data_IF_592963049393
#
_entry.id   IF_592963049393
#
_cell.length_a   1.000
_cell.length_b   1.000
_cell.length_c   1.000
_cell.angle_alpha   90.00
_cell.angle_beta   90.00
_cell.angle_gamma   90.00
#
_symmetry.space_group_name_H-M   'P 1'
#
loop_
_entity.id
_entity.type
_entity.pdbx_description
1 polymer ?
#
# COMPACT_ATOMS: atom_id res chain seq x y z
N UNK A 1 -3.57 45.88 -5.20
CA UNK A 1 -2.56 45.09 -4.67
C UNK A 1 -3.15 43.68 -3.85
N UNK A 2 -2.90 42.59 -4.84
CA UNK A 2 -3.33 41.48 -3.55
C UNK A 2 -1.99 40.91 -3.32
N UNK A 3 -1.54 41.17 -1.67
CA UNK A 3 -0.73 40.87 -0.63
C UNK A 3 -0.51 39.20 -1.08
N UNK A 4 0.77 39.14 -1.29
CA UNK A 4 1.38 37.64 -1.44
C UNK A 4 1.26 37.20 -0.26
N UNK A 5 0.39 35.85 -0.09
CA UNK A 5 -0.09 35.22 0.78
C UNK A 5 0.99 32.95 0.80
N UNK A 6 1.53 33.26 1.95
CA UNK A 6 2.16 32.00 1.61
C UNK A 6 1.17 30.98 1.58
N UNK A 7 0.93 30.05 0.86
CA UNK A 7 -0.07 28.99 0.26
C UNK A 7 0.18 27.57 1.51
N UNK A 8 1.38 27.31 2.04
CA UNK A 8 1.88 26.69 3.19
C UNK A 8 1.08 27.00 4.59
N UNK A 9 1.30 28.06 5.00
CA UNK A 9 0.52 28.86 5.90
C UNK A 9 0.02 29.81 6.47
N UNK A 10 -0.63 30.33 5.14
CA UNK A 10 -1.84 31.78 5.28
C UNK A 10 -0.79 33.12 5.28
N UNK A 11 0.58 32.99 5.89
CA UNK A 11 1.51 34.16 6.12
C UNK A 11 1.68 35.10 4.80
N UNK A 12 1.38 36.23 5.43
CA UNK A 12 1.44 37.60 4.30
C UNK A 12 3.37 37.80 4.33
N UNK A 13 4.30 37.08 5.25
CA UNK A 13 5.73 37.50 5.42
C UNK A 13 6.03 36.66 4.24
N UNK A 14 6.45 37.21 3.67
CA UNK A 14 6.70 36.64 2.21
C UNK A 14 7.84 37.57 1.60
N UNK A 15 9.00 37.48 1.31
CA UNK A 15 10.54 38.05 1.22
C UNK A 15 10.99 37.24 -0.21
N UNK A 16 11.66 37.89 -0.86
CA UNK A 16 12.28 37.44 -2.38
C UNK A 16 13.65 37.30 -2.01
N UNK A 17 14.36 36.06 -1.99
CA UNK A 17 15.80 35.77 -1.88
C UNK A 17 16.23 34.60 -3.21
N UNK A 18 17.50 34.78 -3.71
CA UNK A 18 18.53 34.32 -4.52
C UNK A 18 17.10 33.53 -5.71
N UNK A 19 16.19 34.07 -6.38
CA UNK A 19 15.04 34.28 -7.28
C UNK A 19 13.95 33.41 -6.81
N UNK A 20 13.41 33.24 -5.47
CA UNK A 20 12.42 32.53 -4.93
C UNK A 20 11.61 33.44 -3.87
N UNK A 21 10.67 33.44 -4.14
CA UNK A 21 9.55 33.51 -2.92
C UNK A 21 9.53 32.86 -1.27
N UNK A 22 10.21 33.51 -0.47
CA UNK A 22 10.93 32.58 0.91
C UNK A 22 9.21 33.16 2.18
N UNK A 23 8.77 32.68 2.58
CA UNK A 23 7.75 32.50 3.66
C UNK A 23 8.91 32.89 5.02
N UNK A 24 8.61 33.62 5.80
CA UNK A 24 9.46 33.71 6.99
C UNK A 24 8.58 33.23 8.13
N UNK A 25 7.79 32.47 7.83
CA UNK A 25 6.85 32.13 9.12
C UNK A 25 6.92 30.95 8.75
N UNK A 26 7.46 30.30 8.11
CA UNK A 26 7.36 28.39 7.81
C UNK A 26 8.48 28.15 7.00
N UNK A 27 9.19 29.23 6.67
CA UNK A 27 10.91 28.91 5.63
C UNK A 27 10.14 28.37 4.27
N UNK A 28 9.04 28.00 3.75
CA UNK A 28 8.85 27.72 2.43
C UNK A 28 9.20 28.37 1.82
N UNK A 29 9.51 27.75 0.44
CA UNK A 29 10.21 28.72 -0.72
C UNK A 29 10.09 28.33 -2.19
N UNK A 30 8.89 29.17 -2.58
CA UNK A 30 8.52 29.26 -4.02
C UNK A 30 9.39 30.02 -5.08
N UNK A 31 8.74 29.55 -5.94
CA UNK A 31 9.83 30.10 -7.36
C UNK A 31 8.86 31.34 -7.83
N UNK A 32 9.51 32.57 -8.42
CA UNK A 32 8.89 33.32 -8.58
C UNK A 32 8.54 33.39 -10.46
N UNK A 33 7.54 32.77 -10.76
CA UNK A 33 6.90 32.46 -11.63
C UNK A 33 6.69 33.84 -12.51
N UNK A 34 7.05 35.02 -12.99
CA UNK A 34 7.25 36.03 -13.87
C UNK A 34 6.14 35.90 -15.35
N UNK A 35 5.05 35.60 -15.23
CA UNK A 35 3.67 35.83 -16.45
C UNK A 35 4.06 36.74 -17.17
N UNK A 36 4.94 36.64 -18.16
CA UNK A 36 5.10 37.65 -19.37
C UNK A 36 5.17 36.95 -20.66
N UNK A 37 3.72 36.61 -21.25
CA UNK A 37 3.47 36.48 -22.91
C UNK A 37 4.47 35.77 -23.91
N UNK A 38 3.65 34.37 -23.93
CA UNK A 38 3.45 33.78 -25.33
C UNK A 38 4.50 33.91 -26.58
N UNK A 39 5.18 32.72 -26.57
CA UNK A 39 5.89 32.11 -27.66
C UNK A 39 5.62 30.97 -28.00
N UNK A 40 5.73 29.72 -28.73
CA UNK A 40 6.13 28.58 -28.61
C UNK A 40 7.20 28.00 -28.14
N UNK A 41 7.59 27.66 -27.60
CA UNK A 41 8.96 26.69 -26.74
C UNK A 41 8.31 25.60 -26.54
N UNK A 42 8.83 24.77 -27.37
CA UNK A 42 8.94 23.08 -27.24
C UNK A 42 9.94 22.91 -26.59
N UNK A 43 9.43 22.70 -25.03
CA UNK A 43 9.51 22.02 -23.63
C UNK A 43 9.96 20.82 -23.70
N UNK A 44 11.74 20.41 -24.34
CA UNK A 44 12.42 19.27 -24.05
C UNK A 44 13.42 19.60 -22.97
N UNK A 45 13.48 19.83 -21.88
CA UNK A 45 14.06 20.02 -20.65
C UNK A 45 13.43 20.32 -19.29
N UNK A 46 12.63 20.60 -19.00
CA UNK A 46 12.23 21.09 -17.84
C UNK A 46 10.94 20.13 -17.06
N UNK A 47 10.39 18.93 -17.55
CA UNK A 47 9.41 17.96 -17.04
C UNK A 47 10.44 16.74 -16.49
N UNK A 48 11.81 16.76 -16.38
CA UNK A 48 12.65 15.84 -15.74
C UNK A 48 13.51 16.03 -14.55
N UNK A 49 13.45 17.25 -14.28
CA UNK A 49 13.66 18.07 -12.91
C UNK A 49 12.65 18.15 -11.92
N UNK A 50 11.51 18.72 -12.53
CA UNK A 50 9.96 18.25 -12.07
C UNK A 50 9.71 17.16 -11.46
N UNK A 51 9.81 15.51 -12.29
CA UNK A 51 9.47 15.01 -11.88
C UNK A 51 10.51 13.95 -10.96
N UNK A 52 11.51 14.59 -10.80
CA UNK A 52 12.60 13.81 -9.86
C UNK A 52 12.75 14.29 -8.57
N UNK A 53 12.15 15.80 -8.63
CA UNK A 53 11.97 15.92 -7.26
C UNK A 53 10.18 15.69 -6.94
N UNK A 54 9.54 15.09 -7.84
CA UNK A 54 8.32 14.60 -7.44
C UNK A 54 8.69 13.19 -6.24
N UNK A 55 9.58 12.50 -6.75
CA UNK A 55 10.12 11.28 -6.45
C UNK A 55 10.40 11.41 -5.21
N UNK A 56 11.10 12.17 -5.34
CA UNK A 56 12.11 12.78 -4.03
C UNK A 56 11.03 13.13 -2.53
N UNK A 57 10.22 13.96 -2.72
CA UNK A 57 9.08 14.43 -1.99
C UNK A 57 8.41 13.02 -1.97
N UNK A 58 7.58 12.41 -2.96
CA UNK A 58 7.09 10.86 -2.79
C UNK A 58 7.26 9.95 -1.61
N UNK A 59 8.94 9.44 -1.69
CA UNK A 59 9.46 8.61 -1.05
C UNK A 59 10.00 9.13 0.56
N UNK A 60 10.29 10.76 0.79
CA UNK A 60 10.14 11.10 1.48
C UNK A 60 9.27 11.20 2.90
N UNK A 61 7.79 11.09 1.86
CA UNK A 61 6.41 11.66 2.51
C UNK A 61 6.44 10.04 2.94
N UNK A 62 6.26 8.24 2.47
CA UNK A 62 6.48 7.43 2.56
C UNK A 62 7.45 7.00 3.89
N UNK A 63 8.95 7.69 3.67
CA UNK A 63 9.65 7.52 4.75
C UNK A 63 9.73 7.93 5.82
N UNK A 64 8.69 8.79 6.10
CA UNK A 64 8.35 9.20 7.20
C UNK A 64 6.60 9.40 7.70
N UNK A 65 6.07 8.24 6.72
CA UNK A 65 4.60 7.78 7.16
C UNK A 65 3.59 9.00 7.09
N UNK A 66 3.69 9.74 6.28
CA UNK A 66 3.24 10.88 5.57
C UNK A 66 2.04 10.60 4.66
N UNK A 67 0.92 9.98 4.89
CA UNK A 67 0.06 8.89 4.11
C UNK A 67 -0.52 10.17 3.15
N UNK A 68 -1.38 11.58 3.45
CA UNK A 68 -1.82 12.20 3.09
C UNK A 68 -0.45 12.96 1.58
N UNK A 69 0.39 13.32 2.06
CA UNK A 69 1.98 13.60 1.24
C UNK A 69 2.23 12.52 0.11
N UNK A 70 2.02 11.23 0.87
CA UNK A 70 2.54 9.66 -0.35
C UNK A 70 1.47 10.23 -1.29
N UNK A 71 0.16 10.12 -0.56
CA UNK A 71 -0.90 9.58 -2.15
C UNK A 71 -0.93 11.13 -2.84
N UNK A 72 -0.60 12.16 -2.33
CA UNK A 72 -0.42 13.35 -3.36
C UNK A 72 0.49 12.95 -4.25
N UNK A 73 2.22 13.03 -3.95
CA UNK A 73 2.75 13.20 -4.60
C UNK A 73 3.44 11.83 -5.66
N UNK A 74 2.59 10.70 -5.07
CA UNK A 74 2.32 9.80 -6.25
C UNK A 74 1.22 9.82 -7.36
N UNK A 75 -0.06 9.88 -6.70
CA UNK A 75 -0.67 10.62 -7.82
C UNK A 75 -0.54 11.64 -8.63
N UNK A 76 0.18 12.78 -8.57
CA UNK A 76 0.81 14.18 -9.51
C UNK A 76 2.16 13.13 -10.71
N UNK A 77 3.16 12.13 -10.00
CA UNK A 77 3.54 11.51 -10.85
C UNK A 77 2.81 10.68 -11.54
N UNK A 78 1.54 9.95 -11.29
CA UNK A 78 1.06 9.02 -12.44
C UNK A 78 0.32 9.81 -13.66
N UNK A 79 0.19 11.26 -13.08
CA UNK A 79 -0.53 12.18 -14.47
C UNK A 79 0.72 12.25 -15.53
N UNK A 80 1.96 12.75 -14.81
CA UNK A 80 3.31 12.59 -15.52
C UNK A 80 3.77 11.85 -16.29
N UNK A 81 3.12 10.04 -15.79
CA UNK A 81 4.21 9.06 -15.95
C UNK A 81 3.47 7.59 -15.78
N UNK A 82 1.83 7.77 -16.70
CA UNK A 82 0.85 6.80 -16.05
C UNK A 82 1.28 5.44 -16.26
N UNK A 83 2.57 4.93 -16.30
CA UNK A 83 3.23 3.62 -16.35
C UNK A 83 4.07 3.22 -15.64
N UNK A 84 4.31 4.67 -14.20
CA UNK A 84 5.42 4.59 -13.48
C UNK A 84 4.97 3.07 -12.17
N UNK A 85 5.36 2.11 -12.19
CA UNK A 85 4.94 0.80 -11.47
C UNK A 85 5.01 1.60 -9.89
N UNK A 86 5.92 2.36 -9.54
CA UNK A 86 6.30 2.78 -7.98
C UNK A 86 4.84 3.46 -7.71
N UNK A 87 4.57 4.62 -8.10
CA UNK A 87 3.55 5.11 -7.82
C UNK A 87 2.03 4.85 -8.23
N UNK A 88 2.27 3.72 -9.27
CA UNK A 88 0.90 2.82 -9.65
C UNK A 88 0.46 1.81 -8.29
N UNK A 89 1.69 1.37 -7.76
CA UNK A 89 1.07 0.79 -6.15
C UNK A 89 0.96 1.57 -5.19
N UNK A 90 1.61 2.79 -5.14
CA UNK A 90 2.13 3.82 -3.48
C UNK A 90 0.28 4.21 -3.90
N UNK A 91 -0.20 4.71 -4.94
CA UNK A 91 -1.01 5.55 -4.72
C UNK A 91 -2.70 4.81 -3.97
N UNK A 92 -2.46 3.03 -3.98
CA UNK A 92 -3.73 2.47 -3.53
C UNK A 92 -3.18 2.37 -2.35
N UNK A 93 -1.53 1.69 -1.92
CA UNK A 93 -1.13 1.84 -0.59
C UNK A 93 -1.62 2.99 0.63
N UNK A 94 -1.29 4.05 -0.04
CA UNK A 94 -1.62 5.40 0.84
C UNK A 94 -3.21 5.52 0.78
N UNK A 95 -3.95 5.23 -0.45
CA UNK A 95 -5.27 5.10 -0.13
C UNK A 95 -5.90 4.72 0.65
N UNK A 96 -5.80 3.24 0.88
CA UNK A 96 -5.95 2.41 2.11
C UNK A 96 -5.62 2.73 3.14
N UNK A 97 -4.57 3.65 3.43
CA UNK A 97 -4.43 4.34 4.61
C UNK A 97 -5.09 5.54 4.91
N UNK A 98 -5.33 6.21 4.28
CA UNK A 98 -6.55 7.22 3.97
C UNK A 98 -8.10 6.94 4.56
N UNK A 99 -8.44 6.12 4.02
CA UNK A 99 -10.03 5.80 4.05
C UNK A 99 -10.07 5.55 5.46
N UNK A 100 -11.23 5.54 5.89
CA UNK A 100 -11.66 4.23 7.24
C UNK A 100 -11.83 2.88 6.55
N UNK A 101 -11.36 1.61 7.55
CA UNK A 101 -10.92 0.85 6.77
C UNK A 101 -11.65 -0.27 6.34
N UNK A 102 -12.62 0.03 6.25
CA UNK A 102 -13.54 -1.16 5.11
C UNK A 102 -14.59 0.14 4.60
N UNK A 103 -14.27 1.02 4.25
CA UNK A 103 -14.74 0.93 2.27
C UNK A 103 -14.32 0.66 1.24
N UNK A 104 -15.00 -0.32 1.25
CA UNK A 104 -15.19 -1.89 -0.13
C UNK A 104 -14.25 -1.14 -0.69
N UNK A 105 -14.61 0.31 -1.36
CA UNK A 105 -14.23 0.61 -2.55
C UNK A 105 -12.14 0.65 -2.09
N UNK A 106 -12.17 0.89 -0.91
CA UNK A 106 -10.55 1.10 -0.87
C UNK A 106 -9.18 -0.09 -0.38
N UNK A 107 -10.30 -0.96 0.39
CA UNK A 107 -9.68 -2.62 -0.53
C UNK A 107 -9.78 -2.73 -2.15
N UNK A 108 -10.63 -2.38 -2.73
CA UNK A 108 -10.63 -2.92 -4.07
C UNK A 108 -9.42 -2.07 -5.23
N UNK A 109 -9.14 -0.47 -4.54
CA UNK A 109 -8.14 0.18 -5.32
C UNK A 109 -7.15 -0.13 -4.95
N UNK A 110 -6.71 -1.36 -3.78
CA UNK A 110 -5.55 -1.52 -3.44
C UNK A 110 -4.96 -2.78 -3.88
N UNK A 111 -6.33 -3.24 -4.06
CA UNK A 111 -6.14 -4.61 -5.15
C UNK A 111 -5.58 -4.10 -6.65
N UNK A 112 -6.77 -3.13 -7.43
CA UNK A 112 -6.71 -2.83 -8.71
C UNK A 112 -5.06 -2.24 -8.95
N UNK A 113 -4.63 -1.57 -7.98
CA UNK A 113 -3.47 -0.68 -7.94
C UNK A 113 -2.31 -1.80 -7.73
N UNK A 114 -1.97 -2.53 -7.17
CA UNK A 114 -1.18 -3.64 -6.76
C UNK A 114 -1.24 -4.64 -8.28
N UNK A 115 -1.93 -5.03 -8.49
CA UNK A 115 -2.77 -5.43 -9.84
C UNK A 115 -1.60 -5.33 -10.71
N UNK A 116 -2.21 -3.59 -11.02
CA UNK A 116 -1.78 -3.18 -12.15
C UNK A 116 -0.11 -2.54 -11.92
N UNK A 117 0.36 -2.43 -11.07
CA UNK A 117 1.71 -1.93 -10.71
C UNK A 117 2.20 -3.44 -11.11
N UNK A 118 2.10 -4.92 -10.60
CA UNK A 118 3.07 -6.10 -11.02
C UNK A 118 3.06 -6.17 -12.32
N UNK A 119 1.60 -6.15 -12.92
CA UNK A 119 1.73 -5.95 -15.00
C UNK A 119 2.50 -5.53 -15.38
N UNK A 120 3.21 -3.76 -14.66
CA UNK A 120 4.13 -3.33 -15.40
C UNK A 120 5.31 -3.69 -15.18
N UNK A 121 5.15 -4.07 -13.65
CA UNK A 121 6.90 -4.93 -13.50
C UNK A 121 7.30 -6.07 -14.49
N UNK A 122 6.37 -6.90 -15.00
CA UNK A 122 6.08 -8.17 -15.56
C UNK A 122 7.28 -7.53 -16.75
N UNK A 123 6.59 -6.28 -17.47
CA UNK A 123 6.97 -5.54 -18.73
C UNK A 123 8.33 -5.35 -18.61
N UNK A 124 8.64 -5.16 -17.76
CA UNK A 124 10.07 -4.68 -17.40
C UNK A 124 11.33 -5.75 -17.62
N UNK A 125 12.56 -5.52 -18.73
CA UNK A 125 13.52 -5.84 -19.23
C UNK A 125 14.53 -7.16 -18.15
N UNK A 126 14.80 -5.93 -17.33
CA UNK A 126 15.90 -6.21 -16.61
C UNK A 126 15.34 -6.99 -15.23
N UNK A 127 15.60 -8.58 -15.14
CA UNK A 127 15.11 -9.32 -13.73
C UNK A 127 15.60 -8.30 -12.53
N UNK A 128 16.84 -7.66 -12.55
CA UNK A 128 16.81 -7.17 -10.73
C UNK A 128 16.28 -6.25 -10.81
N UNK A 129 15.54 -5.41 -11.73
CA UNK A 129 15.03 -4.58 -11.07
C UNK A 129 13.40 -4.91 -10.71
N UNK A 130 13.23 -6.11 -11.46
CA UNK A 130 11.99 -6.82 -11.21
C UNK A 130 11.71 -6.98 -9.64
N UNK A 131 13.06 -7.80 -9.32
CA UNK A 131 12.80 -8.45 -7.90
C UNK A 131 13.14 -7.44 -7.16
N UNK A 132 13.52 -6.39 -7.54
CA UNK A 132 13.98 -5.33 -6.22
C UNK A 132 12.71 -4.46 -5.96
N UNK A 133 12.18 -4.72 -7.22
CA UNK A 133 10.43 -3.74 -7.11
C UNK A 133 9.15 -4.82 -6.66
N UNK A 134 8.93 -6.28 -6.57
CA UNK A 134 8.58 -7.17 -6.29
C UNK A 134 8.77 -7.67 -4.66
N UNK A 135 10.15 -7.42 -4.32
CA UNK A 135 10.29 -7.59 -2.99
C UNK A 135 9.88 -6.21 -2.46
N UNK A 136 10.33 -4.80 -2.72
CA UNK A 136 9.24 -3.61 -2.35
C UNK A 136 7.97 -3.88 -2.14
N UNK A 137 7.11 -4.47 -3.04
CA UNK A 137 5.52 -4.51 -3.39
C UNK A 137 5.18 -5.76 -1.52
N UNK A 138 6.07 -6.57 -1.66
CA UNK A 138 5.87 -7.46 -0.70
C UNK A 138 5.97 -6.80 0.94
N UNK A 139 7.04 -6.53 0.98
CA UNK A 139 7.57 -5.91 2.44
C UNK A 139 6.28 -4.90 2.68
N UNK A 140 6.01 -4.29 2.01
CA UNK A 140 4.76 -3.11 2.01
C UNK A 140 3.62 -3.17 2.34
N UNK A 141 2.90 -4.68 1.50
CA UNK A 141 2.13 -5.18 1.87
C UNK A 141 1.90 -5.90 3.34
N UNK A 142 3.17 -6.34 3.34
CA UNK A 142 3.39 -7.63 4.82
C UNK A 142 3.18 -6.12 5.70
N UNK A 143 3.55 -5.29 6.02
CA UNK A 143 3.58 -3.94 6.45
C UNK A 143 2.20 -3.29 6.84
N UNK A 144 1.47 -3.31 5.88
CA UNK A 144 0.25 -2.60 5.62
C UNK A 144 -0.73 -3.76 6.49
N UNK A 145 -0.69 -4.83 5.74
CA UNK A 145 -1.38 -5.80 5.97
C UNK A 145 -1.17 -6.79 7.98
N UNK A 146 0.09 -5.92 8.42
CA UNK A 146 0.45 -6.37 9.85
C UNK A 146 -0.40 -5.41 10.98
N UNK A 147 0.08 -3.96 10.22
CA UNK A 147 -0.79 -2.87 10.86
C UNK A 147 -1.91 -2.82 11.36
N UNK A 148 -2.53 -3.27 9.71
CA UNK A 148 -3.77 -3.31 10.14
C UNK A 148 -4.93 -4.62 11.03
N UNK A 149 -4.25 -5.83 10.94
CA UNK A 149 -4.41 -6.95 11.36
C UNK A 149 -4.32 -6.72 13.34
N UNK A 150 -3.09 -6.07 13.43
CA UNK A 150 -3.00 -5.95 15.33
C UNK A 150 -4.04 -4.51 15.61
N UNK A 151 -4.59 -3.56 14.45
CA UNK A 151 -5.44 -2.84 15.38
C UNK A 151 -6.55 -3.38 15.20
N UNK A 152 -7.19 -3.92 14.30
CA UNK A 152 -8.45 -4.85 14.24
C UNK A 152 -8.28 -6.35 15.13
N UNK A 153 -7.71 -6.98 15.37
CA UNK A 153 -7.73 -8.22 16.22
C UNK A 153 -7.77 -7.33 17.54
N UNK A 154 -6.88 -6.28 17.66
CA UNK A 154 -7.41 -5.86 19.56
C UNK A 154 -8.84 -5.72 19.77
N UNK A 155 -9.25 -4.81 18.58
CA UNK A 155 -10.23 -3.80 18.92
C UNK A 155 -11.89 -5.59 19.07
N UNK A 156 -11.47 -6.32 18.04
CA UNK A 156 -12.25 -8.00 17.89
C UNK A 156 -12.35 -8.31 19.57
N UNK A 157 -11.12 -7.96 19.92
CA UNK A 157 -10.40 -8.67 21.37
C UNK A 157 -11.43 -8.70 22.85
N UNK A 158 -11.83 -6.80 22.45
CA UNK A 158 -12.70 -6.20 23.29
C UNK A 158 -14.75 -6.49 22.90
N UNK A 159 -14.46 -6.52 21.95
CA UNK A 159 -15.87 -6.89 21.49
C UNK A 159 -16.54 -8.17 22.13
N UNK A 160 -17.72 -8.18 22.31
CA UNK A 160 -18.54 -8.86 22.01
C UNK A 160 -18.63 -10.05 21.19
N UNK A 161 -18.92 -11.75 20.87
CA UNK A 161 -19.21 -11.75 19.92
C UNK A 161 -20.61 -11.96 19.44
N UNK A 162 -21.62 -11.82 20.05
CA UNK A 162 -23.00 -11.48 19.53
C UNK A 162 -23.23 -9.53 19.28
N UNK A 163 -22.08 -9.21 19.18
CA UNK A 163 -21.79 -7.67 18.32
C UNK A 163 -22.34 -7.73 17.07
N UNK A 164 -22.50 -6.80 16.61
CA UNK A 164 -22.67 -6.33 15.22
C UNK A 164 -21.49 -5.74 14.50
N UNK A 165 -20.35 -5.12 15.73
CA UNK A 165 -18.96 -4.79 15.36
C UNK A 165 -18.22 -6.04 15.50
N UNK A 166 -18.36 -7.18 16.45
CA UNK A 166 -17.61 -8.11 16.28
C UNK A 166 -17.39 -8.73 14.79
N UNK A 167 -18.62 -9.09 13.94
CA UNK A 167 -18.72 -9.78 13.41
C UNK A 167 -18.10 -9.12 11.93
N UNK A 168 -18.05 -7.55 12.18
CA UNK A 168 -17.72 -6.77 11.08
C UNK A 168 -16.16 -6.97 11.30
N UNK A 169 -15.20 -6.93 12.11
CA UNK A 169 -14.11 -7.02 12.87
C UNK A 169 -13.63 -8.19 12.14
N UNK A 170 -14.51 -9.59 12.27
CA UNK A 170 -13.44 -10.58 12.03
C UNK A 170 -13.77 -10.64 10.30
N UNK A 171 -14.63 -10.12 9.24
CA UNK A 171 -14.84 -9.89 8.23
C UNK A 171 -13.41 -9.21 7.15
N UNK A 172 -13.34 -8.11 8.33
CA UNK A 172 -11.72 -7.05 8.35
C UNK A 172 -10.88 -8.42 7.82
N UNK A 173 -10.29 -9.07 8.84
CA UNK A 173 -9.30 -9.76 9.58
C UNK A 173 -9.32 -10.49 8.02
N UNK A 174 -10.47 -11.21 7.93
CA UNK A 174 -10.29 -12.13 6.67
C UNK A 174 -10.12 -11.63 5.37
N UNK A 175 -11.13 -10.48 5.00
CA UNK A 175 -9.96 -9.49 4.10
C UNK A 175 -8.88 -9.51 3.53
N UNK A 176 -8.17 -9.22 4.88
CA UNK A 176 -6.53 -9.06 5.08
C UNK A 176 -5.78 -10.27 4.30
N UNK A 177 -6.44 -11.64 5.10
CA UNK A 177 -5.47 -12.77 4.16
C UNK A 177 -5.87 -13.22 2.79
N UNK A 178 -6.79 -12.72 2.34
CA UNK A 178 -7.21 -12.78 1.49
C UNK A 178 -6.62 -11.73 -0.19
N UNK A 179 -5.99 -10.68 0.69
CA UNK A 179 -5.40 -9.80 -0.28
C UNK A 179 -3.99 -10.67 -0.19
N UNK A 180 -3.19 -10.55 1.16
CA UNK A 180 -2.24 -11.52 1.07
C UNK A 180 -2.24 -12.99 -0.16
N UNK A 181 -2.99 -13.85 0.24
CA UNK A 181 -3.37 -14.60 -0.83
C UNK A 181 -3.43 -14.31 -2.34
N UNK A 182 -4.29 -13.31 -2.78
CA UNK A 182 -4.27 -12.83 -3.81
C UNK A 182 -2.73 -11.93 -4.39
N UNK A 183 -2.03 -11.35 -3.26
CA UNK A 183 -0.43 -10.70 -4.04
C UNK A 183 0.46 -12.11 -4.08
N UNK A 184 0.09 -12.77 -3.21
CA UNK A 184 1.17 -14.21 -3.66
C UNK A 184 0.93 -14.86 -4.89
N UNK A 185 -0.81 -14.77 -5.24
CA UNK A 185 -0.87 -15.21 -7.01
C UNK A 185 -0.43 -14.46 -7.92
N UNK A 186 -0.52 -12.99 -7.51
CA UNK A 186 0.20 -12.38 -8.66
C UNK A 186 1.43 -12.23 -8.98
N UNK A 187 2.14 -12.51 -7.63
CA UNK A 187 3.74 -12.50 -7.66
C UNK A 187 4.65 -13.98 -8.05
N UNK A 188 3.91 -14.64 -8.13
CA UNK A 188 4.33 -16.09 -8.18
C UNK A 188 4.67 -16.66 -9.46
N UNK A 189 4.48 -16.03 -10.36
CA UNK A 189 5.33 -15.88 -11.49
C UNK A 189 6.17 -14.75 -12.59
N UNK A 190 5.86 -13.95 -11.73
CA UNK A 190 6.91 -12.29 -12.17
C UNK A 190 8.33 -12.60 -12.72
N UNK A 191 8.95 -13.96 -11.59
CA UNK A 191 10.36 -14.34 -12.18
C UNK A 191 10.62 -15.51 -11.67
N UNK A 192 11.85 -16.17 -11.96
CA UNK A 192 12.09 -17.19 -11.86
C UNK A 192 12.41 -17.27 -10.03
N UNK A 193 12.49 -16.15 -9.36
CA UNK A 193 12.96 -15.83 -7.83
C UNK A 193 11.91 -15.43 -7.23
N UNK A 194 10.95 -15.08 -7.69
CA UNK A 194 9.48 -14.24 -6.79
C UNK A 194 8.77 -15.17 -6.43
N UNK A 195 8.81 -16.79 -6.68
CA UNK A 195 8.05 -17.25 -5.99
C UNK A 195 8.52 -17.66 -4.04
N UNK A 196 9.50 -17.04 -3.66
CA UNK A 196 9.59 -17.02 -2.77
C UNK A 196 9.15 -15.80 -1.82
N UNK A 197 8.65 -14.57 -2.78
CA UNK A 197 7.73 -13.93 -2.39
C UNK A 197 6.28 -14.26 -1.79
N UNK A 198 5.89 -14.85 -2.88
CA UNK A 198 4.75 -15.36 -2.86
C UNK A 198 4.06 -16.48 -2.38
N UNK A 199 5.80 -17.65 -1.41
CA UNK A 199 5.33 -18.38 -1.08
C UNK A 199 5.26 -17.69 0.49
N UNK A 200 5.63 -16.83 0.96
CA UNK A 200 6.14 -16.07 2.45
C UNK A 200 4.78 -15.32 2.71
N UNK A 201 4.06 -14.78 1.27
CA UNK A 201 2.69 -14.25 1.49
C UNK A 201 1.56 -15.24 1.85
N UNK A 202 1.47 -16.48 1.31
CA UNK A 202 0.83 -17.35 1.70
C UNK A 202 1.06 -17.78 3.16
N UNK A 203 1.97 -18.25 3.48
CA UNK A 203 2.44 -18.65 4.70
C UNK A 203 2.17 -17.15 5.53
N UNK A 204 2.28 -16.08 5.23
CA UNK A 204 1.99 -15.24 6.26
C UNK A 204 0.64 -14.92 6.46
N UNK A 205 -0.66 -15.17 5.05
CA UNK A 205 -1.86 -15.42 5.37
C UNK A 205 -2.28 -16.56 6.35
N UNK A 206 -2.25 -17.53 6.31
CA UNK A 206 -2.49 -18.92 7.09
C UNK A 206 -1.94 -18.11 8.45
N UNK A 207 -0.69 -17.42 8.95
CA UNK A 207 -0.54 -17.58 10.39
C UNK A 207 -1.55 -16.20 10.77
N UNK A 208 -1.49 -15.39 10.15
CA UNK A 208 -2.87 -14.39 10.54
C UNK A 208 -4.54 -15.50 10.53
N UNK A 209 -4.55 -16.29 9.31
CA UNK A 209 -6.00 -16.82 10.02
C UNK A 209 -6.21 -17.87 10.84
N UNK A 210 -5.14 -18.33 11.60
CA UNK A 210 -5.07 -19.52 12.16
C UNK A 210 -5.56 -19.21 13.58
N UNK A 211 -5.42 -18.01 13.96
CA UNK A 211 -6.37 -17.42 15.53
C UNK A 211 -7.57 -17.22 14.99
N UNK A 212 -7.83 -16.47 13.85
CA UNK A 212 -9.24 -16.00 13.55
C UNK A 212 -10.34 -17.77 13.33
N UNK A 213 -9.65 -18.98 13.31
CA UNK A 213 -10.91 -20.07 13.14
C UNK A 213 -11.82 -20.29 14.86
N UNK A 214 -11.35 -19.72 15.61
CA UNK A 214 -12.16 -19.80 17.35
C UNK A 214 -13.16 -18.77 17.21
N UNK A 215 -13.06 -17.40 16.11
CA UNK A 215 -14.42 -16.84 15.54
C UNK A 215 -15.26 -17.18 14.49
N UNK A 216 -14.85 -17.92 14.19
CA UNK A 216 -15.33 -18.49 12.18
C UNK A 216 -16.62 -19.47 13.24
N UNK A 217 -17.41 -19.18 12.63
CA UNK A 217 -18.87 -20.07 12.72
C UNK A 217 -18.39 -21.67 12.26
N UNK A 218 -19.21 -22.58 12.83
CA UNK A 218 -19.11 -23.51 12.89
C UNK A 218 -19.22 -24.46 11.57
N UNK A 219 -20.79 -23.49 10.70
CA UNK A 219 -20.94 -23.90 9.29
C UNK A 219 -20.03 -23.49 8.37
N UNK A 220 -19.50 -22.28 8.91
CA UNK A 220 -18.73 -21.79 7.51
C UNK A 220 -16.81 -22.52 7.67
N UNK A 221 -16.36 -22.97 8.85
CA UNK A 221 -15.28 -23.58 9.07
C UNK A 221 -15.00 -24.68 7.83
N UNK A 222 -15.84 -25.35 7.07
CA UNK A 222 -15.50 -26.25 6.05
C UNK A 222 -14.71 -25.29 4.68
N UNK A 223 -15.50 -24.26 4.65
CA UNK A 223 -15.09 -23.45 3.63
C UNK A 223 -13.79 -22.72 3.26
N UNK A 224 -13.73 -22.21 4.82
CA UNK A 224 -12.31 -21.56 4.97
C UNK A 224 -11.18 -22.82 5.15
N UNK A 225 -11.41 -24.19 5.95
CA UNK A 225 -10.77 -25.14 5.69
C UNK A 225 -9.87 -25.11 4.29
N UNK A 226 -11.39 -25.86 3.63
CA UNK A 226 -10.42 -25.87 1.93
C UNK A 226 -10.27 -24.60 1.38
N UNK A 227 -10.31 -23.29 1.91
CA UNK A 227 -9.50 -21.84 1.06
C UNK A 227 -7.94 -22.31 1.43
N UNK A 228 -7.54 -22.86 3.21
CA UNK A 228 -5.94 -22.75 3.50
C UNK A 228 -5.85 -24.14 2.93
N UNK A 229 -6.53 -24.71 2.55
CA UNK A 229 -5.87 -26.51 2.38
C UNK A 229 -5.26 -26.13 1.07
N UNK A 230 -6.21 -25.48 0.38
CA UNK A 230 -5.51 -24.70 -1.13
C UNK A 230 -4.34 -24.26 -1.21
N UNK A 231 -4.34 -23.06 -0.36
CA UNK A 231 -2.96 -22.19 -0.28
C UNK A 231 -1.79 -23.53 0.48
N UNK A 232 -1.94 -24.12 1.25
CA UNK A 232 -1.30 -25.43 1.87
C UNK A 232 -0.27 -25.89 1.34
N UNK A 233 -1.08 -26.59 -0.08
CA UNK A 233 -1.07 -27.34 -1.10
C UNK A 233 -0.27 -27.06 -2.15
N UNK A 234 -0.52 -25.42 -2.28
CA UNK A 234 0.85 -24.62 -3.42
C UNK A 234 1.59 -24.16 -2.36
N UNK A 235 1.58 -23.97 -0.99
CA UNK A 235 2.90 -23.75 -0.74
C UNK A 235 4.15 -25.11 -0.79
N UNK A 236 2.72 -26.28 -0.74
CA UNK A 236 4.06 -27.89 -0.71
C UNK A 236 4.76 -27.75 -1.70
N UNK A 237 4.36 -27.33 -3.06
CA UNK A 237 4.74 -27.82 -4.66
C UNK A 237 6.16 -26.67 -4.72
N UNK A 238 6.54 -25.50 -3.73
CA UNK A 238 7.53 -25.12 -3.57
C UNK A 238 8.69 -26.16 -2.36
N UNK A 239 7.85 -26.08 -1.12
CA UNK A 239 8.36 -26.65 0.41
C UNK A 239 7.26 -27.83 0.58
N UNK A 240 8.04 -29.24 0.25
CA UNK A 240 7.22 -30.09 0.26
C UNK A 240 7.15 -30.43 2.09
N UNK A 241 8.06 -30.01 2.49
CA UNK A 241 7.99 -29.98 4.19
C UNK A 241 7.22 -29.32 4.83
N UNK A 242 6.67 -28.25 4.44
CA UNK A 242 5.76 -27.53 4.72
C UNK A 242 4.44 -28.28 5.22
N UNK A 243 4.30 -27.73 6.64
CA UNK A 243 3.21 -27.97 7.56
C UNK A 243 2.06 -27.17 8.14
N UNK A 244 0.89 -27.46 7.44
CA UNK A 244 -0.21 -26.31 7.98
C UNK A 244 -0.25 -26.53 9.83
N UNK A 245 -0.16 -25.19 9.75
CA UNK A 245 -0.03 -24.41 11.07
C UNK A 245 -1.91 -25.16 11.99
N UNK A 246 -1.32 -25.72 13.50
CA UNK A 246 -2.94 -26.22 13.71
C UNK A 246 -3.18 -25.29 14.76
N UNK A 247 -4.41 -24.72 14.75
CA UNK A 247 -5.35 -24.09 15.46
C UNK A 247 -4.61 -24.01 16.79
N UNK A 248 -4.09 -23.45 17.38
CA UNK A 248 -4.29 -22.70 18.91
C UNK A 248 -5.87 -23.31 19.60
N UNK A 249 -6.01 -23.96 20.41
CA UNK A 249 -6.87 -24.05 20.83
C UNK A 249 -7.04 -23.30 22.02
N UNK A 250 -7.74 -22.17 21.97
CA UNK A 250 -7.89 -21.52 23.07
C UNK A 250 -8.65 -21.82 24.03
N UNK A 251 -7.59 -22.34 25.11
CA UNK A 251 -8.30 -22.81 26.63
C UNK A 251 -8.86 -21.79 27.11
N UNK A 252 -9.99 -22.11 27.09
CA UNK A 252 -11.01 -21.12 28.36
C UNK A 252 -12.43 -20.43 28.22
N UNK A 253 -13.21 -21.35 27.61
CA UNK A 253 -14.82 -20.98 27.94
C UNK A 253 -15.12 -22.91 28.08
N UNK A 254 -15.24 -22.50 29.63
CA UNK A 254 -16.41 -23.47 29.87
C UNK A 254 -17.72 -22.79 30.62
#
# INVERSE_FOLDING_TARGET
MNELMCEMCGSNMVIIEGGFYVCQACGTKFPINDSKTGENHQFTGESSAELDNLYELARRARDNGDNEFGFKYYSEILIKEPNDWEAQYYVGYFRAFLNDFLDESAIDDFYNSTASAVSIVEGIDDVEEKNDAISLFTDETFGLVGSFYESYFEEMEYESPDGEYYTWYVNVLLELCYLLNYYGDLVENVTDDTYQDAVDSWIYSIDLHTPMYSHIGFFDKGDHDKYIDDYVEKIQEYDPDYQKPKPKKLFGII
#
